data_IF_451777084668
#
_entry.id   IF_451777084668
#
_cell.length_a   1.000
_cell.length_b   1.000
_cell.length_c   1.000
_cell.angle_alpha   90.00
_cell.angle_beta   90.00
_cell.angle_gamma   90.00
#
_symmetry.space_group_name_H-M   'P 1'
#
loop_
_entity.id
_entity.type
_entity.pdbx_description
1 polymer ?
#
# COMPACT_ATOMS: atom_id res chain seq x y z
N UNK A 1 -68.27 -26.68 -34.44
CA UNK A 1 -67.38 -25.54 -34.62
C UNK A 1 -66.60 -25.56 -32.67
N UNK A 2 -65.32 -25.76 -33.09
CA UNK A 2 -63.76 -25.34 -31.88
C UNK A 2 -62.91 -26.29 -33.12
N UNK A 3 -62.13 -25.41 -33.17
CA UNK A 3 -60.35 -25.27 -33.10
C UNK A 3 -59.71 -26.68 -32.17
N UNK A 4 -59.12 -27.55 -33.07
CA UNK A 4 -57.57 -28.34 -32.67
C UNK A 4 -57.11 -28.21 -34.18
N UNK A 5 -55.85 -28.04 -34.53
CA UNK A 5 -54.54 -28.63 -33.54
C UNK A 5 -53.46 -28.07 -34.45
N UNK A 6 -52.04 -28.10 -34.37
CA UNK A 6 -50.85 -27.38 -34.51
C UNK A 6 -50.17 -26.34 -34.14
N UNK A 7 -49.84 -26.23 -33.04
CA UNK A 7 -48.45 -25.74 -32.75
C UNK A 7 -47.41 -26.39 -33.08
N UNK A 8 -46.07 -26.41 -34.01
CA UNK A 8 -44.91 -27.70 -33.88
C UNK A 8 -43.85 -26.51 -33.83
N UNK A 9 -43.25 -26.42 -32.49
CA UNK A 9 -41.62 -26.71 -32.67
C UNK A 9 -41.15 -24.71 -32.92
N UNK A 10 -40.76 -24.20 -31.91
CA UNK A 10 -39.60 -24.21 -32.53
C UNK A 10 -38.73 -23.55 -30.51
N UNK A 11 -38.82 -24.92 -30.23
CA UNK A 11 -37.22 -24.47 -29.58
C UNK A 11 -35.83 -24.68 -30.26
N UNK A 12 -35.06 -24.73 -29.79
CA UNK A 12 -33.77 -24.84 -29.87
C UNK A 12 -33.01 -23.34 -30.92
N UNK A 13 -33.24 -22.25 -31.08
CA UNK A 13 -32.28 -21.41 -32.08
C UNK A 13 -31.91 -20.30 -30.52
N UNK A 14 -32.02 -20.19 -29.69
CA UNK A 14 -31.04 -19.50 -28.54
C UNK A 14 -29.64 -20.13 -27.62
N UNK A 15 -28.75 -19.14 -27.88
CA UNK A 15 -27.38 -19.49 -27.46
C UNK A 15 -26.44 -20.17 -28.03
N UNK A 16 -25.80 -19.83 -29.23
CA UNK A 16 -24.21 -19.36 -28.87
C UNK A 16 -23.54 -18.24 -29.32
N UNK A 17 -24.50 -17.21 -29.03
CA UNK A 17 -23.37 -15.74 -29.65
C UNK A 17 -22.31 -15.77 -28.46
N UNK A 18 -21.46 -16.22 -29.00
CA UNK A 18 -19.61 -16.06 -28.81
C UNK A 18 -20.06 -14.63 -28.15
N UNK A 19 -19.68 -14.79 -26.42
CA UNK A 19 -19.49 -13.30 -25.78
C UNK A 19 -18.42 -12.71 -26.30
N UNK A 20 -18.21 -11.30 -26.83
CA UNK A 20 -17.16 -10.33 -27.26
C UNK A 20 -15.99 -10.70 -26.54
N UNK A 21 -14.90 -10.76 -26.46
CA UNK A 21 -13.63 -11.37 -25.44
C UNK A 21 -13.46 -9.80 -24.86
N UNK A 22 -13.80 -8.70 -25.11
CA UNK A 22 -14.08 -7.27 -24.30
C UNK A 22 -15.31 -6.99 -24.35
N UNK A 23 -15.92 -7.11 -23.05
CA UNK A 23 -17.18 -6.72 -22.72
C UNK A 23 -16.99 -5.20 -22.08
N UNK A 24 -18.05 -4.47 -22.80
CA UNK A 24 -18.17 -3.15 -21.77
C UNK A 24 -18.03 -3.48 -20.25
N UNK A 25 -18.50 -4.00 -19.56
CA UNK A 25 -18.42 -4.83 -18.04
C UNK A 25 -16.34 -4.95 -17.51
N UNK A 26 -16.10 -5.74 -18.84
CA UNK A 26 -14.58 -6.61 -18.86
C UNK A 26 -13.92 -4.94 -18.85
N UNK A 27 -14.32 -4.17 -19.80
CA UNK A 27 -13.56 -2.66 -19.65
C UNK A 27 -14.03 -2.04 -18.28
N UNK A 28 -15.13 -2.00 -17.44
CA UNK A 28 -15.20 -1.07 -16.46
C UNK A 28 -14.53 -1.72 -15.39
N UNK A 29 -14.04 -3.18 -15.25
CA UNK A 29 -13.52 -4.19 -14.11
C UNK A 29 -11.86 -3.84 -13.89
N UNK A 30 -11.66 -3.67 -15.22
CA UNK A 30 -10.12 -3.16 -15.40
C UNK A 30 -9.54 -1.44 -15.55
N UNK A 31 -10.57 -0.87 -15.19
CA UNK A 31 -10.01 0.26 -15.63
C UNK A 31 -8.91 0.99 -14.66
N UNK A 32 -8.17 0.06 -13.79
CA UNK A 32 -7.21 0.79 -13.13
C UNK A 32 -6.05 0.40 -14.33
N UNK A 33 -5.97 -1.08 -14.34
CA UNK A 33 -5.07 -1.19 -15.44
C UNK A 33 -4.97 -1.11 -16.91
N UNK A 34 -6.49 -0.29 -17.05
CA UNK A 34 -6.58 0.51 -18.48
C UNK A 34 -5.74 1.63 -18.17
N UNK A 35 -5.53 2.50 -17.24
CA UNK A 35 -4.97 3.73 -16.88
C UNK A 35 -3.55 3.22 -17.03
N UNK A 36 -3.21 2.24 -16.50
CA UNK A 36 -1.77 2.21 -16.34
C UNK A 36 -1.19 1.23 -17.50
N UNK A 37 -1.96 1.02 -18.51
CA UNK A 37 -1.57 0.71 -19.99
C UNK A 37 -1.63 2.00 -20.60
N UNK A 38 -2.69 2.69 -20.76
CA UNK A 38 -2.08 3.75 -20.88
C UNK A 38 -1.28 5.12 -20.59
N UNK A 39 -0.91 5.20 -19.48
CA UNK A 39 0.18 5.76 -19.08
C UNK A 39 1.39 5.13 -19.84
N UNK A 40 1.81 4.12 -19.59
CA UNK A 40 3.21 3.32 -19.82
C UNK A 40 3.13 3.52 -21.59
N UNK A 41 1.89 3.46 -22.54
CA UNK A 41 2.47 4.30 -23.82
C UNK A 41 2.61 5.26 -24.07
N UNK A 42 2.02 6.49 -23.04
CA UNK A 42 2.13 7.67 -23.27
C UNK A 42 3.47 8.10 -23.19
N UNK A 43 4.07 7.71 -21.85
CA UNK A 43 5.21 7.63 -21.70
C UNK A 43 6.62 7.38 -22.66
N UNK A 44 6.53 5.99 -22.80
CA UNK A 44 7.00 5.44 -23.38
C UNK A 44 7.21 6.03 -25.01
N UNK A 45 6.29 6.77 -25.15
CA UNK A 45 6.68 7.41 -26.50
C UNK A 45 7.77 9.04 -26.29
N UNK A 46 7.68 9.41 -25.22
CA UNK A 46 7.72 10.52 -24.57
C UNK A 46 9.24 10.52 -23.84
N UNK A 47 9.55 9.42 -23.98
CA UNK A 47 11.35 8.80 -22.65
C UNK A 47 11.49 7.10 -23.89
N UNK A 48 12.39 7.24 -24.55
CA UNK A 48 12.83 6.07 -25.01
C UNK A 48 13.94 5.12 -24.06
N UNK A 49 14.45 5.86 -22.87
CA UNK A 49 14.78 5.01 -21.86
C UNK A 49 13.98 4.57 -20.70
N UNK A 50 12.71 4.53 -21.45
CA UNK A 50 11.68 4.24 -20.19
C UNK A 50 11.30 2.54 -19.85
N UNK A 51 11.33 1.89 -20.88
CA UNK A 51 11.39 0.41 -20.54
C UNK A 51 12.63 -0.12 -21.07
N UNK A 52 14.13 0.55 -20.53
CA UNK A 52 15.27 0.00 -20.25
C UNK A 52 15.10 -0.48 -19.20
N UNK A 53 16.34 -2.29 -18.89
CA UNK A 53 16.40 -2.47 -17.69
C UNK A 53 16.24 -1.83 -16.59
N UNK A 54 17.46 -1.46 -16.68
CA UNK A 54 18.08 -0.14 -15.05
C UNK A 54 16.24 0.56 -14.70
N UNK A 55 15.83 1.29 -15.89
CA UNK A 55 14.57 2.34 -15.63
C UNK A 55 13.29 1.11 -14.96
N UNK A 56 12.98 0.22 -15.01
CA UNK A 56 12.41 -0.73 -14.74
C UNK A 56 12.25 -1.56 -13.16
N UNK A 57 14.22 -1.70 -13.55
CA UNK A 57 14.01 -2.05 -12.06
C UNK A 57 14.48 -1.19 -10.53
N UNK A 58 14.64 0.48 -11.12
CA UNK A 58 14.35 1.70 -10.62
C UNK A 58 12.88 2.02 -9.81
N UNK A 59 12.02 1.34 -10.92
CA UNK A 59 10.61 2.09 -10.55
C UNK A 59 10.24 0.66 -9.88
N UNK A 60 10.64 -0.25 -10.00
CA UNK A 60 10.43 -1.48 -9.08
C UNK A 60 10.14 -1.09 -7.52
N UNK A 61 11.88 -1.03 -7.28
CA UNK A 61 12.90 -0.88 -6.15
C UNK A 61 12.10 0.81 -5.39
N UNK A 62 11.53 1.55 -6.17
CA UNK A 62 10.75 3.17 -5.50
C UNK A 62 9.13 2.27 -5.23
N UNK A 63 8.64 1.52 -6.45
CA UNK A 63 7.46 1.33 -6.10
C UNK A 63 7.05 0.08 -5.02
N UNK A 64 7.97 -0.48 -4.70
CA UNK A 64 8.05 -1.66 -3.53
C UNK A 64 7.79 -0.50 -2.22
N UNK A 65 8.64 0.21 -1.62
CA UNK A 65 8.60 0.69 -0.39
C UNK A 65 7.05 1.40 -0.34
N UNK A 66 5.93 2.21 -1.32
CA UNK A 66 4.97 2.45 -1.22
C UNK A 66 3.90 1.41 -0.89
N UNK A 67 3.82 0.00 -1.98
CA UNK A 67 3.47 -0.88 -2.08
C UNK A 67 3.31 -1.63 -0.87
N UNK A 68 4.73 -2.10 -0.66
CA UNK A 68 4.52 -2.54 1.57
C UNK A 68 3.58 -1.38 2.16
N UNK A 69 3.52 -0.54 2.45
CA UNK A 69 2.90 0.30 3.09
C UNK A 69 1.59 0.30 2.77
N UNK A 70 1.15 0.72 1.10
CA UNK A 70 -0.52 -0.17 0.47
C UNK A 70 -0.52 -1.13 1.06
N UNK A 71 0.24 -2.36 1.07
CA UNK A 71 -0.64 -3.20 1.79
C UNK A 71 -0.78 -3.12 3.21
N UNK A 72 -0.02 -2.95 4.40
CA UNK A 72 -0.79 -2.39 5.63
C UNK A 72 -2.02 -1.80 5.36
N UNK A 73 -2.22 -0.61 4.44
CA UNK A 73 -3.35 0.22 4.74
C UNK A 73 -4.49 -0.13 3.67
N UNK A 74 -4.04 -1.24 3.30
CA UNK A 74 -5.12 -1.92 2.40
C UNK A 74 -5.83 -2.75 3.83
N UNK A 75 -5.38 -3.57 5.09
CA UNK A 75 -6.22 -4.43 6.12
C UNK A 75 -6.41 -2.95 6.78
N UNK A 76 -6.58 -1.60 7.20
CA UNK A 76 -7.16 -1.06 7.71
C UNK A 76 -8.00 -0.67 7.13
N UNK A 77 -8.15 0.05 5.93
CA UNK A 77 -8.92 -0.04 4.88
C UNK A 77 -10.18 -0.41 4.47
N UNK A 78 -10.08 -1.80 4.93
CA UNK A 78 -10.85 -3.13 4.90
C UNK A 78 -11.46 -3.18 5.83
N UNK A 79 -11.36 -2.88 7.40
CA UNK A 79 -11.95 -2.22 8.57
C UNK A 79 -12.58 -1.28 8.44
N UNK A 80 -12.90 -0.71 7.34
CA UNK A 80 -13.06 1.05 7.46
C UNK A 80 -12.43 2.24 8.07
N UNK A 81 -11.19 1.76 8.64
CA UNK A 81 -10.12 2.78 8.54
C UNK A 81 -9.55 3.34 7.84
N UNK A 82 -8.53 4.55 8.56
CA UNK A 82 -7.39 5.42 7.85
C UNK A 82 -6.76 5.38 8.58
N UNK A 83 -5.62 5.12 8.24
CA UNK A 83 -4.17 5.37 8.99
C UNK A 83 -3.44 6.13 8.08
N UNK A 84 -3.61 7.65 8.76
CA UNK A 84 -2.56 8.44 8.54
C UNK A 84 -1.15 8.44 8.71
N UNK A 85 -0.73 7.80 10.12
CA UNK A 85 0.57 8.03 10.71
C UNK A 85 1.25 7.07 10.02
N UNK A 86 1.06 6.35 9.10
CA UNK A 86 2.15 5.60 8.59
C UNK A 86 3.74 6.42 7.83
N UNK A 87 3.24 7.30 7.64
CA UNK A 87 4.52 7.93 7.00
C UNK A 87 5.51 8.06 8.03
N UNK A 88 4.53 8.77 9.19
CA UNK A 88 5.65 9.02 10.79
C UNK A 88 6.01 7.79 11.44
N UNK A 89 5.37 7.14 11.44
CA UNK A 89 5.83 5.43 11.49
C UNK A 89 7.50 5.08 11.17
N UNK A 90 7.10 5.29 9.61
CA UNK A 90 8.43 5.40 8.90
C UNK A 90 9.40 5.50 9.09
N UNK A 91 8.89 6.78 9.13
CA UNK A 91 10.22 7.97 9.86
C UNK A 91 10.83 7.76 10.71
N UNK A 92 10.27 7.62 12.18
CA UNK A 92 10.77 7.15 13.29
C UNK A 92 11.37 5.93 13.85
N UNK A 93 10.65 5.05 12.97
CA UNK A 93 11.52 3.74 13.03
C UNK A 93 12.71 3.51 12.29
N UNK A 94 12.56 4.40 11.07
CA UNK A 94 13.95 4.84 10.02
C UNK A 94 15.07 5.57 10.70
N UNK A 95 14.73 6.08 11.95
CA UNK A 95 15.87 6.93 12.51
C UNK A 95 15.90 6.16 13.78
N UNK A 96 15.36 5.53 14.61
CA UNK A 96 15.41 4.25 14.89
C UNK A 96 16.53 3.34 14.82
N UNK A 97 16.42 3.00 13.61
CA UNK A 97 17.18 1.82 12.74
C UNK A 97 18.51 2.54 12.42
N UNK A 98 18.67 3.45 11.77
CA UNK A 98 19.81 4.77 11.71
C UNK A 98 20.61 4.94 12.97
N UNK A 99 19.73 5.37 13.91
CA UNK A 99 21.33 4.98 15.15
C UNK A 99 21.78 4.03 15.93
N UNK A 100 20.16 2.79 16.07
CA UNK A 100 20.95 1.69 16.14
C UNK A 100 22.97 1.16 15.33
N UNK A 101 22.20 1.41 14.27
CA UNK A 101 23.49 0.89 13.01
C UNK A 101 24.58 2.31 12.97
N UNK A 102 24.26 3.34 13.40
CA UNK A 102 25.72 4.01 14.00
C UNK A 102 25.93 3.95 14.63
N UNK A 103 25.51 3.49 15.59
CA UNK A 103 26.18 2.76 17.14
C UNK A 103 26.85 1.58 16.88
N UNK A 104 26.85 1.32 15.60
CA UNK A 104 27.46 -0.53 15.23
C UNK A 104 26.84 -1.57 15.77
N UNK A 105 25.27 -1.55 16.27
CA UNK A 105 24.59 -2.47 16.53
C UNK A 105 24.32 -3.55 15.63
N UNK A 106 24.78 -4.92 15.40
CA UNK A 106 24.42 -6.03 14.98
C UNK A 106 22.96 -5.17 13.85
N UNK A 107 23.15 -5.66 13.03
CA UNK A 107 22.23 -5.43 11.66
C UNK A 107 20.87 -6.72 12.18
N UNK A 108 21.02 -7.18 13.06
CA UNK A 108 20.06 -8.68 13.30
C UNK A 108 19.86 -8.44 14.18
N UNK A 109 20.15 -7.26 15.21
CA UNK A 109 19.31 -6.68 16.42
C UNK A 109 18.73 -5.21 16.09
N UNK A 110 19.41 -4.66 15.41
CA UNK A 110 18.54 -3.43 14.58
C UNK A 110 17.23 -3.51 13.88
N UNK A 111 17.46 -4.27 12.88
CA UNK A 111 16.23 -5.00 12.35
C UNK A 111 14.98 -5.15 13.04
N UNK A 112 14.94 -6.40 13.56
CA UNK A 112 14.08 -6.59 14.28
C UNK A 112 13.53 -5.94 15.69
N UNK A 113 14.19 -4.73 16.14
CA UNK A 113 13.98 -3.52 17.23
C UNK A 113 13.35 -2.38 16.35
N UNK A 114 13.75 -1.94 15.10
CA UNK A 114 12.73 -0.89 14.28
C UNK A 114 11.42 -1.99 14.26
N UNK A 115 11.20 -3.02 13.54
CA UNK A 115 10.23 -3.69 13.17
C UNK A 115 8.98 -3.89 14.00
N UNK A 116 10.01 -4.29 15.47
CA UNK A 116 9.05 -4.02 16.83
C UNK A 116 8.27 -3.17 17.46
N UNK A 117 9.39 -1.98 17.00
CA UNK A 117 8.95 -0.37 17.60
C UNK A 117 7.40 -0.03 16.20
N UNK A 118 7.68 -0.40 14.98
CA UNK A 118 6.94 0.02 14.62
C UNK A 118 5.59 -0.79 14.79
N UNK A 119 5.59 -2.06 15.01
CA UNK A 119 4.43 -3.12 15.30
C UNK A 119 3.74 -2.56 16.76
N UNK A 120 4.46 -1.92 18.08
CA UNK A 120 3.76 -1.65 18.74
C UNK A 120 3.18 0.07 18.61
N UNK A 121 4.02 0.69 18.17
CA UNK A 121 3.30 2.43 17.77
C UNK A 121 1.74 2.07 16.79
N UNK A 122 1.95 0.85 15.40
CA UNK A 122 0.69 0.74 15.36
C UNK A 122 -0.86 0.49 16.17
N UNK A 123 0.44 -0.95 16.94
CA UNK A 123 -0.41 -1.23 17.74
C UNK A 123 -1.29 -0.35 19.00
N UNK A 124 -0.45 0.28 19.01
CA UNK A 124 -0.88 1.63 20.63
C UNK A 124 -2.06 3.00 19.65
N UNK A 125 -2.19 3.51 18.31
CA UNK A 125 -2.90 3.41 17.27
C UNK A 125 -4.22 2.67 17.60
N UNK A 126 -4.08 1.09 17.06
CA UNK A 126 -5.33 0.51 17.11
C UNK A 126 -6.00 0.41 18.88
N UNK A 127 -5.26 0.32 19.55
CA UNK A 127 -5.85 0.52 20.70
C UNK A 127 -6.52 1.91 21.45
N UNK A 128 -6.11 2.87 20.47
CA UNK A 128 -6.73 4.12 20.91
C UNK A 128 -8.07 3.69 20.22
N UNK A 129 -8.12 3.39 18.68
CA UNK A 129 -9.05 3.16 17.96
C UNK A 129 -10.04 2.39 18.77
N UNK A 130 -9.93 0.98 19.31
CA UNK A 130 -10.42 0.20 19.63
C UNK A 130 -11.24 0.38 20.85
N UNK A 131 -10.62 0.32 21.80
CA UNK A 131 -10.73 1.08 23.17
C UNK A 131 -11.19 2.29 23.64
N UNK A 132 -10.46 3.42 23.49
CA UNK A 132 -11.09 4.36 23.35
C UNK A 132 -12.31 5.20 22.58
N UNK A 133 -12.72 4.29 21.56
CA UNK A 133 -13.72 4.35 20.59
C UNK A 133 -13.71 5.81 19.92
N UNK A 134 -12.81 6.05 19.42
CA UNK A 134 -12.44 7.23 18.85
C UNK A 134 -12.30 6.80 17.07
N UNK A 135 -12.82 7.71 16.11
CA UNK A 135 -12.76 7.59 14.86
C UNK A 135 -10.99 6.97 14.12
N UNK A 136 -10.87 6.06 13.75
CA UNK A 136 -9.56 5.89 13.00
C UNK A 136 -9.36 7.48 12.58
N UNK A 137 -9.58 7.97 11.20
CA UNK A 137 -8.94 8.95 11.06
C UNK A 137 -8.81 9.87 11.71
N UNK A 138 -9.01 10.35 13.22
CA UNK A 138 -8.59 11.16 13.67
C UNK A 138 -7.97 10.91 14.81
N UNK A 139 -7.76 9.71 15.38
CA UNK A 139 -6.93 8.88 16.16
C UNK A 139 -5.28 9.10 15.39
N UNK A 140 -5.61 8.60 14.05
CA UNK A 140 -4.19 8.45 13.53
C UNK A 140 -3.58 9.63 12.91
N UNK A 141 -4.34 11.07 12.94
CA UNK A 141 -3.79 12.37 12.40
C UNK A 141 -3.17 13.14 13.52
N UNK A 142 -4.19 12.52 14.83
CA UNK A 142 -3.25 12.76 16.28
C UNK A 142 -1.84 11.87 15.86
N UNK A 143 -1.75 10.91 15.90
CA UNK A 143 -0.78 10.05 16.02
C UNK A 143 0.45 10.56 15.32
N UNK A 144 0.07 10.86 13.69
CA UNK A 144 1.00 11.08 12.68
C UNK A 144 1.67 12.81 13.02
N UNK A 145 1.56 13.38 13.87
CA UNK A 145 1.50 14.65 13.85
C UNK A 145 2.65 14.23 14.98
N UNK A 146 2.01 13.84 16.05
CA UNK A 146 2.82 13.56 17.28
C UNK A 146 4.03 12.84 16.65
N UNK A 147 3.77 12.06 16.32
CA UNK A 147 5.13 11.05 16.17
C UNK A 147 5.90 11.61 15.44
N UNK A 148 5.67 13.19 13.99
CA UNK A 148 6.28 13.59 13.21
C UNK A 148 7.31 14.75 14.28
N UNK A 149 6.76 15.06 15.34
CA UNK A 149 7.27 16.28 15.95
C UNK A 149 8.07 14.98 17.02
N UNK A 150 7.86 14.26 17.62
CA UNK A 150 8.43 12.89 18.40
C UNK A 150 9.67 13.04 17.52
N UNK A 151 9.97 12.36 15.83
CA UNK A 151 10.84 11.87 15.18
C UNK A 151 11.71 13.27 14.58
N UNK A 152 11.00 14.78 15.19
CA UNK A 152 12.09 15.79 15.07
C UNK A 152 12.63 15.73 16.10
N UNK A 153 12.28 16.04 17.27
CA UNK A 153 12.89 15.96 18.65
C UNK A 153 14.03 15.11 18.88
N UNK A 154 13.83 13.92 18.00
CA UNK A 154 14.69 12.86 18.07
C UNK A 154 16.33 13.08 17.45
N UNK A 155 15.61 13.89 16.41
CA UNK A 155 16.87 13.85 15.46
C UNK A 155 17.68 14.87 15.31
N UNK A 156 16.96 15.82 16.35
CA UNK A 156 17.40 17.30 16.37
C UNK A 156 17.34 17.88 14.74
N UNK A 157 16.03 17.64 14.29
CA UNK A 157 15.71 18.19 12.91
C UNK A 157 16.86 17.81 11.55
N UNK A 158 17.70 17.12 11.95
CA UNK A 158 18.93 16.71 10.69
C UNK A 158 18.53 15.18 10.88
N UNK A 159 19.60 15.01 9.57
CA UNK A 159 20.06 13.65 9.18
C UNK A 159 21.02 12.47 10.40
N UNK A 160 20.13 11.42 10.62
CA UNK A 160 20.96 10.49 10.98
C UNK A 160 21.99 9.25 10.24
N UNK A 161 22.81 9.43 10.14
CA UNK A 161 23.70 8.69 9.16
C UNK A 161 23.80 7.28 9.55
N UNK A 162 23.67 6.08 8.86
CA UNK A 162 23.82 4.92 9.48
C UNK A 162 25.31 3.98 9.33
N UNK A 163 26.62 5.16 9.22
CA UNK A 163 28.10 5.37 9.30
C UNK A 163 27.97 4.55 8.27
N UNK A 164 29.66 4.61 8.29
CA UNK A 164 30.68 4.27 6.99
C UNK A 164 31.49 2.64 7.77
N UNK A 165 30.90 1.45 7.77
CA UNK A 165 31.57 0.34 8.46
C UNK A 165 30.51 -0.60 7.97
N UNK A 166 31.71 -1.90 8.74
CA UNK A 166 30.34 -2.77 7.83
C UNK A 166 29.01 -3.41 8.36
N UNK A 167 28.76 -2.89 9.20
CA UNK A 167 27.21 -2.96 9.69
C UNK A 167 26.33 -2.01 9.24
N UNK A 168 26.85 -1.10 8.66
CA UNK A 168 26.28 0.27 7.46
C UNK A 168 26.33 -0.58 6.46
N UNK A 169 27.28 -1.01 5.49
CA UNK A 169 27.29 -2.15 4.46
C UNK A 169 26.59 -3.25 4.50
N UNK A 170 26.62 -3.98 5.75
CA UNK A 170 25.19 -4.87 5.58
C UNK A 170 24.05 -4.40 5.53
N UNK A 171 24.09 -3.53 6.01
CA UNK A 171 22.68 -2.30 6.51
C UNK A 171 21.76 -1.88 5.31
N UNK A 172 22.93 -1.69 4.50
CA UNK A 172 22.49 -0.97 3.19
C UNK A 172 21.76 -2.01 1.87
N UNK A 173 22.49 -3.31 2.09
CA UNK A 173 22.16 -4.21 1.15
C UNK A 173 20.31 -4.24 1.19
N UNK A 174 20.02 -4.23 2.10
CA UNK A 174 18.54 -3.73 1.76
C UNK A 174 17.78 -3.03 1.35
N UNK A 175 18.66 -2.10 1.13
CA UNK A 175 17.96 -0.83 -0.11
C UNK A 175 18.51 -0.67 -1.30
N UNK A 176 19.65 -1.04 -1.62
CA UNK A 176 20.57 -0.98 -2.87
C UNK A 176 20.55 -2.33 -3.16
N UNK A 177 21.10 -3.49 -2.22
CA UNK A 177 21.08 -5.05 -3.10
C UNK A 177 20.79 -4.99 -4.10
N UNK A 178 21.26 -6.63 -4.72
CA UNK A 178 20.51 -7.08 -5.41
C UNK A 178 20.31 -8.93 -5.28
N UNK A 179 19.53 -9.25 -5.64
CA UNK A 179 18.90 -10.86 -5.28
C UNK A 179 18.56 -11.36 -6.55
N UNK A 180 19.23 -11.91 -7.16
CA UNK A 180 19.29 -12.91 -8.71
C UNK A 180 19.09 -12.22 -9.60
N UNK A 181 19.48 -10.67 -9.63
CA UNK A 181 19.55 -9.48 -10.58
C UNK A 181 18.26 -8.83 -10.69
N UNK A 182 17.63 -8.76 -9.40
CA UNK A 182 16.06 -7.82 -8.90
C UNK A 182 17.09 -7.42 -7.62
N UNK A 183 16.37 -6.04 -7.33
CA UNK A 183 16.79 -4.86 -6.45
C UNK A 183 15.92 -6.20 -5.09
N UNK A 184 16.91 -6.10 -3.91
CA UNK A 184 15.78 -6.62 -2.55
C UNK A 184 15.01 -6.16 -2.06
N UNK A 185 14.68 -4.67 -2.28
CA UNK A 185 13.16 -4.25 -1.98
C UNK A 185 11.90 -5.04 -2.19
N UNK A 186 12.08 -5.41 -3.99
CA UNK A 186 11.60 -6.21 -4.47
C UNK A 186 10.87 -7.50 -3.84
N UNK A 187 11.78 -8.15 -3.64
CA UNK A 187 11.67 -9.51 -2.99
C UNK A 187 10.82 -8.87 -1.38
N UNK A 188 11.29 -8.43 -1.03
CA UNK A 188 11.06 -7.65 0.56
C UNK A 188 9.20 -7.56 -0.46
N UNK A 189 8.54 -6.81 -1.05
CA UNK A 189 7.40 -6.91 -1.65
C UNK A 189 6.63 -7.84 -1.56
N UNK A 190 7.39 -8.48 -2.69
CA UNK A 190 6.67 -10.09 -2.74
C UNK A 190 6.78 -10.71 -1.57
N UNK A 191 7.42 -10.87 -0.64
CA UNK A 191 7.34 -11.74 0.76
C UNK A 191 5.97 -11.29 1.57
N UNK A 192 6.03 -9.65 1.47
CA UNK A 192 4.96 -9.29 2.12
C UNK A 192 3.64 -9.44 1.77
N UNK A 193 3.38 -9.21 0.11
CA UNK A 193 2.35 -9.71 -0.66
C UNK A 193 2.04 -11.07 -0.55
N UNK A 194 2.54 -12.28 -0.66
CA UNK A 194 1.91 -13.65 -0.35
C UNK A 194 2.18 -13.98 1.19
N UNK A 195 2.59 -12.80 2.62
CA UNK A 195 2.34 -13.29 3.44
C UNK A 195 0.73 -12.47 4.04
N UNK A 196 0.42 -11.31 3.35
CA UNK A 196 -0.86 -10.63 3.72
C UNK A 196 -1.82 -11.29 2.72
N UNK A 197 -1.62 -11.62 1.65
CA UNK A 197 -2.63 -12.79 0.74
C UNK A 197 -2.95 -13.69 1.75
N UNK A 198 -1.94 -14.40 2.35
CA UNK A 198 -2.35 -15.62 3.40
C UNK A 198 -2.71 -15.64 3.97
N UNK A 199 -2.50 -14.58 4.86
CA UNK A 199 -3.21 -14.22 5.68
C UNK A 199 -4.83 -13.61 5.48
N UNK A 200 -4.98 -12.35 4.68
CA UNK A 200 -6.67 -12.81 4.38
C UNK A 200 -7.23 -13.62 3.57
N UNK A 201 -7.28 -14.63 2.77
CA UNK A 201 -7.44 -15.68 2.16
C UNK A 201 -7.45 -17.38 2.90
N UNK A 202 -6.95 -17.55 3.22
CA UNK A 202 -6.14 -18.67 4.40
C UNK A 202 -6.58 -18.66 5.90
N UNK A 203 -6.23 -17.45 6.56
CA UNK A 203 -7.07 -17.39 8.09
C UNK A 203 -8.03 -17.11 8.73
N UNK A 204 -8.16 -17.40 9.73
CA UNK A 204 -9.68 -16.77 10.32
C UNK A 204 -9.61 -15.28 11.25
N UNK A 205 -8.08 -14.49 10.94
CA UNK A 205 -8.22 -13.11 10.99
C UNK A 205 -8.33 -12.24 9.75
N UNK A 206 -7.97 -12.99 8.69
CA UNK A 206 -8.50 -12.30 7.23
C UNK A 206 -10.14 -12.63 7.16
N UNK A 207 -10.86 -13.43 7.66
CA UNK A 207 -12.15 -13.50 7.35
C UNK A 207 -12.88 -12.21 8.59
N UNK A 208 -12.19 -11.94 9.94
CA UNK A 208 -12.74 -11.32 10.61
C UNK A 208 -12.17 -9.65 10.43
N UNK A 209 -11.34 -9.58 9.68
CA UNK A 209 -10.92 -8.34 9.00
C UNK A 209 -12.26 -8.08 7.77
N UNK A 210 -12.55 -8.80 7.13
CA UNK A 210 -13.61 -8.67 6.24
C UNK A 210 -14.86 -8.67 6.70
N UNK A 211 -15.46 -9.12 7.82
CA UNK A 211 -16.75 -9.31 8.19
C UNK A 211 -16.55 -7.84 9.29
N UNK A 212 -15.61 -7.14 9.72
CA UNK A 212 -15.25 -5.92 10.93
C UNK A 212 -16.22 -4.75 10.29
N UNK A 213 -15.31 -5.16 8.55
CA UNK A 213 -15.75 -3.64 7.38
C UNK A 213 -17.29 -3.67 6.85
N UNK A 214 -18.06 -4.99 7.09
CA UNK A 214 -18.70 -5.24 7.13
C UNK A 214 -19.82 -5.19 7.74
N UNK A 215 -19.80 -5.21 8.78
CA UNK A 215 -20.37 -4.79 9.59
C UNK A 215 -19.91 -5.43 10.85
N UNK A 216 -19.86 -3.68 11.72
CA UNK A 216 -18.63 -3.85 13.09
C UNK A 216 -19.79 -4.84 14.10
N UNK A 217 -21.12 -3.82 14.20
CA UNK A 217 -21.97 -4.66 15.08
C UNK A 217 -22.37 -6.08 15.12
N UNK A 218 -22.74 -6.02 14.12
CA UNK A 218 -22.82 -7.96 13.84
C UNK A 218 -21.73 -8.88 13.39
N UNK A 219 -21.01 -8.35 13.64
CA UNK A 219 -19.67 -9.10 14.24
C UNK A 219 -19.16 -9.09 15.06
N UNK A 220 -19.23 -7.85 16.31
CA UNK A 220 -19.41 -8.33 17.45
C UNK A 220 -20.42 -9.17 18.05
N UNK A 221 -21.71 -9.39 17.88
CA UNK A 221 -22.74 -9.83 17.97
C UNK A 221 -22.70 -11.30 17.60
N UNK A 222 -21.50 -11.84 16.60
CA UNK A 222 -21.30 -12.83 16.25
C UNK A 222 -20.05 -13.81 17.29
N UNK A 223 -20.03 -12.98 18.49
CA UNK A 223 -18.40 -13.30 19.17
C UNK A 223 -17.46 -12.96 18.56
N UNK A 224 -17.06 -12.49 17.95
CA UNK A 224 -15.85 -11.43 17.55
C UNK A 224 -15.48 -10.37 18.30
N UNK A 225 -14.35 -10.43 19.28
CA UNK A 225 -13.75 -9.30 19.47
C UNK A 225 -12.78 -8.28 18.74
N UNK A 226 -13.60 -7.55 18.06
CA UNK A 226 -13.42 -6.81 17.11
C UNK A 226 -12.24 -5.79 17.91
N UNK A 227 -12.23 -5.49 18.81
CA UNK A 227 -10.99 -4.40 19.26
C UNK A 227 -9.95 -5.40 18.93
N UNK A 228 -9.47 -6.68 19.16
CA UNK A 228 -8.55 -7.37 18.76
C UNK A 228 -7.83 -7.34 17.56
N UNK A 229 -8.77 -7.48 16.48
CA UNK A 229 -8.96 -7.54 15.17
C UNK A 229 -8.21 -5.90 15.03
N UNK A 230 -9.01 -5.05 15.37
CA UNK A 230 -8.76 -3.55 14.87
C UNK A 230 -7.17 -3.28 15.47
N UNK A 231 -6.52 -3.64 16.66
CA UNK A 231 -5.54 -3.75 17.18
C UNK A 231 -4.55 -4.64 16.38
N UNK A 232 -4.57 -5.79 15.70
CA UNK A 232 -4.07 -6.37 15.14
C UNK A 232 -3.74 -5.80 13.58
N UNK A 233 -4.73 -5.65 13.11
CA UNK A 233 -4.57 -4.74 11.94
C UNK A 233 -3.73 -3.44 12.09
N UNK A 234 -4.03 -1.87 12.43
CA UNK A 234 -2.61 -1.31 13.09
C UNK A 234 -1.82 -1.89 13.22
N UNK A 235 -1.40 -2.74 13.87
CA UNK A 235 -0.16 -3.47 14.60
C UNK A 235 0.83 -3.79 13.23
N UNK A 236 -0.11 -4.78 12.16
CA UNK A 236 0.87 -5.17 11.11
C UNK A 236 1.16 -3.90 10.51
N UNK A 237 -0.09 -3.05 9.99
CA UNK A 237 0.41 -1.47 9.33
C UNK A 237 1.51 -0.38 9.48
N UNK A 238 1.60 -0.59 11.10
CA UNK A 238 2.60 -0.06 11.74
C UNK A 238 4.05 -0.89 11.10
N UNK A 239 4.30 -2.12 11.38
CA UNK A 239 5.44 -2.95 11.08
C UNK A 239 5.92 -3.45 9.94
N UNK A 240 4.28 -2.99 8.95
CA UNK A 240 4.79 -2.49 7.37
C UNK A 240 5.38 -1.26 7.02
N UNK A 241 4.92 -0.10 7.34
CA UNK A 241 5.20 1.40 7.89
C UNK A 241 6.70 1.39 8.27
N UNK A 242 7.50 0.54 9.42
CA UNK A 242 8.19 0.19 9.78
C UNK A 242 9.26 -0.52 8.72
N UNK A 243 8.97 -1.38 8.38
CA UNK A 243 9.69 -2.39 7.26
C UNK A 243 10.21 -1.36 5.68
N UNK A 244 9.40 -0.69 5.21
CA UNK A 244 9.20 0.37 4.42
C UNK A 244 9.95 1.80 5.03
N UNK A 245 10.23 1.89 5.92
CA UNK A 245 11.33 2.95 6.99
C UNK A 245 12.55 2.45 6.31
N UNK A 246 13.05 0.94 7.04
CA UNK A 246 14.31 0.15 7.00
C UNK A 246 14.05 0.40 5.74
N UNK A 247 13.71 -0.10 4.57
CA UNK A 247 14.21 -0.03 2.86
C UNK A 247 14.79 1.33 2.89
N UNK A 248 13.97 2.48 2.71
CA UNK A 248 13.99 4.34 2.86
C UNK A 248 15.90 4.51 3.50
N UNK A 249 15.70 3.87 4.40
CA UNK A 249 16.82 4.57 5.75
C UNK A 249 18.10 3.47 5.07
N UNK A 250 18.29 2.47 4.72
CA UNK A 250 19.35 1.86 3.98
C UNK A 250 19.41 2.46 2.78
N UNK A 251 18.90 2.67 1.86
CA UNK A 251 18.91 3.44 0.39
C UNK A 251 19.77 4.74 0.31
N UNK A 252 19.13 5.67 1.54
CA UNK A 252 19.96 6.57 1.77
C UNK A 252 21.08 6.51 2.39
N UNK A 253 21.48 5.16 3.21
CA UNK A 253 22.38 5.61 4.63
C UNK A 253 22.32 6.80 5.77
N UNK A 254 21.06 7.08 5.69
CA UNK A 254 20.66 7.58 6.50
C UNK A 254 19.44 8.43 6.73
N UNK A 255 18.64 8.19 7.67
CA UNK A 255 17.20 8.39 8.21
C UNK A 255 17.16 9.80 7.91
N UNK A 256 16.39 10.72 7.37
CA UNK A 256 15.65 11.58 7.04
C UNK A 256 14.50 12.10 7.87
N UNK A 257 14.78 12.90 8.47
CA UNK A 257 13.60 13.29 9.37
C UNK A 257 11.98 13.83 8.66
N UNK A 258 12.35 14.18 7.62
CA UNK A 258 10.87 14.45 6.94
C UNK A 258 10.49 13.15 5.53
N UNK A 259 11.53 12.37 5.77
CA UNK A 259 11.09 10.57 4.94
C UNK A 259 9.59 10.45 5.52
N UNK A 260 8.67 9.45 4.71
CA UNK A 260 7.74 9.15 4.67
C UNK A 260 6.40 10.45 4.13
N UNK A 261 6.60 11.88 4.06
CA UNK A 261 5.67 12.80 3.90
C UNK A 261 4.98 12.77 2.78
N UNK A 262 3.60 12.25 2.55
CA UNK A 262 2.86 12.03 1.60
C UNK A 262 2.57 10.15 1.39
N UNK A 263 3.37 9.79 2.23
CA UNK A 263 3.32 8.51 1.70
C UNK A 263 1.76 7.67 2.19
N UNK A 264 1.52 8.27 3.12
CA UNK A 264 -0.03 8.24 2.97
C UNK A 264 -0.96 8.33 2.46
N UNK A 265 -1.17 9.27 1.56
CA UNK A 265 -1.57 9.25 0.47
C UNK A 265 -1.62 8.70 -0.47
N UNK A 266 -0.59 8.74 -0.67
CA UNK A 266 0.05 7.57 -2.02
C UNK A 266 -0.36 5.87 -2.02
N UNK A 267 -0.50 5.51 -0.46
CA UNK A 267 -0.82 4.59 -0.20
C UNK A 267 -2.14 4.18 0.18
N UNK A 268 -3.07 5.07 0.41
CA UNK A 268 -4.74 5.10 0.29
C UNK A 268 -4.77 5.39 -1.56
N UNK A 269 -4.55 5.89 -1.64
CA UNK A 269 -4.55 6.10 -3.74
C UNK A 269 -4.35 5.34 -4.17
N UNK A 270 -2.75 4.37 -4.11
CA UNK A 270 -2.95 2.92 -4.34
C UNK A 270 -3.80 1.44 -4.01
N UNK A 271 -4.53 1.94 -2.81
CA UNK A 271 -5.33 0.54 -2.10
C UNK A 271 -6.77 1.27 -2.93
N UNK A 272 -7.17 2.43 -2.79
CA UNK A 272 -8.73 2.82 -3.34
C UNK A 272 -8.76 2.66 -5.13
N UNK A 273 -7.76 2.89 -5.60
CA UNK A 273 -7.50 3.05 -7.41
C UNK A 273 -7.12 1.44 -7.57
N UNK A 274 -6.89 0.63 -6.74
CA UNK A 274 -6.77 -0.91 -6.57
C UNK A 274 -7.99 -1.56 -6.60
N UNK A 275 -9.14 -1.02 -6.08
CA UNK A 275 -10.79 -0.95 -5.99
C UNK A 275 -11.09 -1.65 -4.79
N UNK A 276 -10.20 -1.09 -3.41
CA UNK A 276 -10.92 -1.69 -2.17
C UNK A 276 -11.53 -0.03 -1.97
N UNK A 277 -12.71 -1.22 -1.36
CA UNK A 277 -13.71 -0.34 -0.76
C UNK A 277 -13.50 0.63 0.66
N UNK A 278 -13.51 1.93 0.45
CA UNK A 278 -13.21 3.12 1.92
C UNK A 278 -14.10 2.78 3.20
N UNK A 279 -15.84 2.26 2.80
CA UNK A 279 -16.66 1.53 3.25
C UNK A 279 -15.87 0.82 4.09
N UNK A 280 -15.31 -0.36 3.60
CA UNK A 280 -15.03 -0.98 4.52
C UNK A 280 -15.05 -2.43 3.91
N UNK A 281 -15.11 -3.54 4.56
CA UNK A 281 -15.60 -4.64 4.18
C UNK A 281 -15.28 -5.39 2.37
N UNK A 282 -14.70 -4.77 1.56
CA UNK A 282 -15.21 -5.22 0.13
C UNK A 282 -13.39 -4.81 -0.44
N UNK A 283 -12.76 -5.69 -1.14
CA UNK A 283 -11.12 -5.47 -1.73
C UNK A 283 -10.54 -6.64 -1.72
N UNK A 284 -9.23 -6.59 -2.74
CA UNK A 284 -8.72 -7.78 -2.92
C UNK A 284 -6.98 -7.12 -3.06
N UNK A 285 -5.90 -7.65 -1.77
CA UNK A 285 -4.68 -7.43 -1.98
C UNK A 285 -4.25 -7.08 -3.38
N UNK A 286 -4.54 -8.08 -4.69
CA UNK A 286 -3.99 -7.84 -6.00
C UNK A 286 -4.36 -6.79 -6.44
N UNK A 287 -5.67 -6.11 -6.47
CA UNK A 287 -6.15 -4.69 -6.81
C UNK A 287 -4.82 -3.82 -5.96
N UNK A 288 -4.43 -3.93 -5.03
CA UNK A 288 -3.88 -2.85 -4.12
C UNK A 288 -2.24 -3.16 -4.42
N UNK A 289 -1.83 -4.31 -5.57
CA UNK A 289 -0.37 -4.65 -6.39
C UNK A 289 -0.68 -3.70 -7.47
N UNK A 290 -2.06 -3.74 -7.90
CA UNK A 290 -1.85 -2.70 -9.69
C UNK A 290 -1.74 -1.49 -9.24
N UNK A 291 -2.75 -1.26 -8.06
CA UNK A 291 -2.55 0.96 -7.71
C UNK A 291 -1.54 0.90 -7.65
N UNK A 292 -0.68 -0.04 -6.69
CA UNK A 292 0.68 0.92 -6.29
C UNK A 292 1.62 0.96 -7.56
N UNK A 293 1.83 0.03 -8.28
CA UNK A 293 1.95 -0.09 -9.57
C UNK A 293 2.36 1.30 -10.76
N UNK A 294 0.48 1.99 -10.29
CA UNK A 294 0.27 3.00 -10.89
C UNK A 294 0.78 4.10 -10.73
N UNK A 295 0.80 4.39 -9.72
CA UNK A 295 1.18 5.50 -8.58
C UNK A 295 3.08 5.70 -8.83
N UNK A 296 3.64 4.34 -8.84
CA UNK A 296 5.15 4.08 -8.64
C UNK A 296 5.47 4.78 -10.71
N UNK A 297 4.86 4.25 -11.20
CA UNK A 297 4.93 4.12 -13.50
C UNK A 297 4.97 5.82 -13.02
N UNK A 298 3.68 6.56 -12.31
CA UNK A 298 3.05 7.69 -12.62
C UNK A 298 4.51 8.97 -12.05
N UNK A 299 4.75 8.39 -11.07
CA UNK A 299 6.36 8.50 -10.24
C UNK A 299 7.43 9.19 -11.20
N UNK A 300 7.38 7.76 -12.00
CA UNK A 300 8.78 7.49 -12.60
C UNK A 300 8.37 8.09 -13.70
N UNK A 301 7.51 8.30 -14.66
CA UNK A 301 7.25 9.28 -15.81
C UNK A 301 7.61 10.44 -15.60
N UNK A 302 7.11 10.89 -14.12
CA UNK A 302 7.35 12.56 -14.17
C UNK A 302 8.91 12.27 -13.84
N UNK A 303 9.62 11.73 -13.29
CA UNK A 303 10.43 11.91 -13.02
C UNK A 303 11.57 12.48 -14.05
N UNK A 304 11.37 11.03 -15.09
CA UNK A 304 11.92 10.86 -16.49
C UNK A 304 11.71 12.04 -17.38
N UNK A 305 9.97 12.95 -17.14
CA UNK A 305 10.00 13.72 -18.22
C UNK A 305 10.59 15.32 -17.13
N UNK A 306 11.66 15.04 -16.33
CA UNK A 306 12.05 16.22 -15.47
C UNK A 306 11.66 17.29 -14.82
N UNK A 307 10.22 16.50 -14.80
CA UNK A 307 9.03 17.65 -13.97
C UNK A 307 9.01 17.78 -12.35
N UNK A 308 9.66 18.84 -11.78
CA UNK A 308 10.04 19.24 -10.39
C UNK A 308 8.97 18.34 -9.78
N UNK A 309 9.68 18.13 -8.34
CA UNK A 309 8.71 17.50 -7.59
C UNK A 309 7.41 18.25 -7.19
N UNK A 310 7.17 19.90 -6.97
CA UNK A 310 6.05 20.24 -6.95
C UNK A 310 5.28 20.08 -7.62
N UNK A 311 5.35 20.07 -8.88
CA UNK A 311 4.32 19.82 -10.33
C UNK A 311 4.21 18.83 -10.00
N UNK A 312 4.65 17.58 -9.48
CA UNK A 312 4.69 16.32 -9.53
C UNK A 312 3.29 15.84 -8.55
N UNK A 313 2.95 16.80 -7.26
CA UNK A 313 2.60 16.77 -5.71
C UNK A 313 0.98 17.00 -6.68
N UNK A 314 0.98 18.41 -7.99
CA UNK A 314 -0.24 18.46 -8.74
C UNK A 314 -0.98 17.53 -9.28
N UNK A 315 0.33 17.26 -10.41
CA UNK A 315 -0.31 15.82 -11.34
C UNK A 315 -1.02 14.76 -10.49
N UNK A 316 0.15 14.11 -9.24
CA UNK A 316 -0.81 13.43 -8.41
C UNK A 316 -2.16 13.28 -7.98
N UNK A 317 -2.07 14.97 -7.47
CA UNK A 317 -3.80 15.03 -6.37
C UNK A 317 -5.02 15.13 -7.54
N UNK A 318 -4.40 15.34 -9.11
CA UNK A 318 -5.34 15.41 -10.10
C UNK A 318 -5.92 14.18 -10.70
N UNK A 319 -4.89 13.23 -11.05
CA UNK A 319 -4.58 11.57 -11.51
C UNK A 319 -5.14 11.11 -10.32
N UNK A 320 -5.33 11.40 -8.96
CA UNK A 320 -5.97 10.38 -8.09
C UNK A 320 -7.67 10.87 -7.77
N UNK A 321 -7.94 12.04 -8.00
CA UNK A 321 -9.12 12.68 -7.89
C UNK A 321 -9.91 12.25 -9.15
N UNK A 322 -9.13 11.90 -10.14
CA UNK A 322 -9.98 11.71 -11.57
C UNK A 322 -10.07 10.41 -11.40
N UNK A 323 -9.31 9.45 -11.28
CA UNK A 323 -9.36 7.95 -10.57
C UNK A 323 -11.05 7.75 -9.74
N UNK A 324 -10.91 8.35 -8.81
CA UNK A 324 -11.88 8.02 -7.61
C UNK A 324 -13.58 8.96 -7.88
N UNK A 325 -13.29 10.23 -9.12
CA UNK A 325 -14.88 10.42 -9.59
C UNK A 325 -15.14 9.42 -10.95
N UNK A 326 -14.28 8.89 -11.38
CA UNK A 326 -14.56 7.78 -12.37
C UNK A 326 -15.56 6.86 -11.86
N UNK A 327 -14.33 6.67 -10.62
CA UNK A 327 -15.23 5.21 -9.60
C UNK A 327 -16.61 5.19 -9.13
N UNK A 328 -16.79 6.58 -8.75
CA UNK A 328 -17.92 7.06 -8.07
C UNK A 328 -18.79 6.73 -8.73
N UNK A 329 -18.91 7.25 -10.07
CA UNK A 329 -20.41 7.35 -10.98
C UNK A 329 -20.61 6.32 -11.65
N UNK A 330 -19.65 5.05 -11.09
CA UNK A 330 -20.46 3.54 -12.10
C UNK A 330 -20.57 2.77 -10.49
N UNK A 331 -21.20 3.55 -9.27
CA UNK A 331 -21.54 2.60 -8.38
C UNK A 331 -23.16 2.86 -8.29
#
# INVERSE_FOLDING_TARGET
>A
MSSKTMSKTNSDTEKNMKKPLISKEWLIEQKSLIALIFLIVVVSFLNPNFFTLDNILNILRQTSVNAIIAVGMTLVILTAGIDLSVGSVLALCGAFAASLIGMEVPVIVAVPTALLAGAALGAISGIIIAKGKVQAFIATLVTMTLLRGVTMVYTDGRPISTGFTDTGDAFAWFGTGYALGIPVPVWLMVIVFASVWYLLNHTRFGRYVYALGGNESATRLSGINVDRVKIGVYAICGLLAALAGLIVTSRLSSAQPTAGMGYELDAIAAVVLGGTSLAGGRGRIMGTLIGALIIGFLNNALNLLDVSSYYQMIAKAVVILLAVLVDNKNK
#
